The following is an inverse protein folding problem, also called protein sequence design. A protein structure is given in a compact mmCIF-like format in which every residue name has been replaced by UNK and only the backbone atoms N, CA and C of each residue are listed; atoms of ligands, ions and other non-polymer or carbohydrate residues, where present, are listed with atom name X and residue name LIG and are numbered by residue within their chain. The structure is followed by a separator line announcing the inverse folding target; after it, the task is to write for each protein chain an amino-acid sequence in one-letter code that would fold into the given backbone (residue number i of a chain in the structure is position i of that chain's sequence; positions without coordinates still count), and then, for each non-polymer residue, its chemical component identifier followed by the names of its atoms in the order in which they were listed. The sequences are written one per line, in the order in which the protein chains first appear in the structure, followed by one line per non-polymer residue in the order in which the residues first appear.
data_IF_742052986600
#
_entry.id   IF_742052986600
#
_cell.length_a   1.000
_cell.length_b   1.000
_cell.length_c   1.000
_cell.angle_alpha   90.00
_cell.angle_beta   90.00
_cell.angle_gamma   90.00
#
_symmetry.space_group_name_H-M   'P 1'
#
loop_
_entity.id
_entity.type
_entity.pdbx_description
1 polymer ?
#
# COMPACT_ATOMS: atom_id res chain seq x y z
N UNK A 1 -20.85 -12.29 -2.21
CA UNK A 1 -20.47 -11.05 -3.10
C UNK A 1 -19.63 -10.55 -4.08
N UNK A 2 -20.37 -10.16 -5.33
CA UNK A 2 -19.67 -10.38 -6.35
C UNK A 2 -18.88 -9.60 -6.98
N UNK A 3 -17.20 -9.89 -6.86
CA UNK A 3 -16.20 -8.97 -7.35
C UNK A 3 -15.99 -9.05 -8.87
N UNK A 4 -15.93 -7.50 -9.52
CA UNK A 4 -15.75 -7.46 -10.74
C UNK A 4 -14.53 -6.92 -10.92
N UNK A 5 -13.73 -7.75 -11.69
CA UNK A 5 -11.82 -7.44 -11.99
C UNK A 5 -12.00 -6.83 -13.38
N UNK A 6 -11.56 -5.33 -13.32
CA UNK A 6 -11.44 -4.29 -14.24
C UNK A 6 -10.11 -4.23 -14.50
N UNK A 7 -9.17 -4.41 -15.82
CA UNK A 7 -7.79 -4.63 -16.03
C UNK A 7 -7.55 -2.98 -17.20
N UNK A 8 -7.25 -1.91 -16.33
CA UNK A 8 -7.18 -0.43 -17.19
C UNK A 8 -5.48 -0.60 -17.48
N UNK A 9 -5.08 -1.10 -19.04
CA UNK A 9 -3.86 -0.92 -19.68
C UNK A 9 -3.73 0.31 -20.03
N UNK A 10 -2.76 0.80 -19.79
CA UNK A 10 -2.62 2.34 -20.19
C UNK A 10 -1.68 2.05 -22.03
N UNK A 11 -2.95 2.58 -22.89
CA UNK A 11 -2.50 2.89 -23.94
C UNK A 11 -1.10 3.08 -24.75
N UNK A 12 -0.56 2.94 -25.62
CA UNK A 12 0.64 3.49 -25.79
C UNK A 12 2.22 3.08 -24.99
N UNK A 13 2.06 2.46 -24.02
CA UNK A 13 2.95 2.15 -23.20
C UNK A 13 3.61 0.88 -23.52
N UNK A 14 5.01 0.60 -24.16
CA UNK A 14 5.28 -0.21 -24.49
C UNK A 14 5.97 -0.98 -23.26
N UNK A 15 5.84 -1.87 -22.81
CA UNK A 15 6.13 -2.68 -21.25
C UNK A 15 7.55 -3.68 -21.88
N UNK A 16 8.28 -3.45 -20.87
CA UNK A 16 9.75 -4.31 -20.89
C UNK A 16 9.18 -5.80 -20.73
N UNK A 17 9.88 -7.10 -21.85
CA UNK A 17 10.03 -8.26 -22.17
C UNK A 17 10.48 -9.05 -20.57
N UNK A 18 9.64 -9.94 -20.34
CA UNK A 18 9.85 -10.85 -18.73
C UNK A 18 11.11 -11.40 -18.86
N UNK A 19 11.95 -11.17 -18.38
CA UNK A 19 13.63 -11.52 -18.39
C UNK A 19 13.88 -12.40 -16.50
N UNK A 20 15.35 -12.87 -16.67
CA UNK A 20 15.24 -13.59 -15.12
C UNK A 20 15.74 -11.68 -14.28
N UNK A 21 16.33 -10.83 -15.03
CA UNK A 21 16.76 -9.04 -14.60
C UNK A 21 15.17 -8.22 -14.37
N UNK A 22 14.26 -8.42 -15.05
CA UNK A 22 13.11 -7.86 -15.23
C UNK A 22 11.72 -9.24 -14.73
N UNK A 23 11.82 -9.14 -13.63
CA UNK A 23 10.44 -10.20 -13.78
C UNK A 23 9.31 -9.49 -13.16
N UNK A 24 8.19 -10.37 -14.06
CA UNK A 24 6.51 -9.68 -13.89
C UNK A 24 5.99 -9.36 -12.25
N UNK A 25 6.10 -8.02 -12.03
CA UNK A 25 5.88 -8.22 -10.96
C UNK A 25 4.19 -7.73 -10.52
N UNK A 26 3.24 -8.34 -10.06
CA UNK A 26 1.98 -8.05 -9.81
C UNK A 26 1.91 -8.01 -7.95
N UNK A 27 1.45 -6.28 -7.98
CA UNK A 27 1.03 -5.96 -6.80
C UNK A 27 -0.27 -5.91 -6.45
N UNK A 28 -1.03 -6.62 -5.44
CA UNK A 28 -2.48 -6.10 -4.76
C UNK A 28 -2.52 -5.65 -3.57
N UNK A 29 -2.98 -4.41 -3.86
CA UNK A 29 -3.31 -3.37 -2.84
C UNK A 29 -4.04 -3.21 -2.31
N UNK A 30 -4.89 -2.90 -0.99
CA UNK A 30 -5.94 -3.24 -0.49
C UNK A 30 -6.39 -1.91 -0.27
N UNK A 31 -7.22 -1.21 -0.25
CA UNK A 31 -8.03 -0.31 0.47
C UNK A 31 -8.33 -0.61 2.09
N UNK A 32 -8.35 0.07 2.72
CA UNK A 32 -8.44 0.28 4.53
C UNK A 32 -8.51 -0.88 5.22
N UNK A 33 -7.89 -1.93 5.42
CA UNK A 33 -8.15 -2.75 6.79
C UNK A 33 -6.82 -2.12 8.08
N UNK A 34 -7.37 -3.24 9.09
CA UNK A 34 -6.48 -3.25 10.06
C UNK A 34 -5.63 -4.75 10.28
N UNK A 35 -4.57 -4.71 10.33
CA UNK A 35 -3.62 -5.74 10.45
C UNK A 35 -4.39 -7.06 11.08
N UNK A 36 -4.88 -7.00 12.23
CA UNK A 36 -5.54 -7.97 13.27
C UNK A 36 -6.86 -8.16 12.43
N UNK A 37 -7.57 -7.26 11.73
CA UNK A 37 -9.03 -7.80 10.86
C UNK A 37 -8.58 -8.61 10.06
N UNK A 38 -7.70 -7.91 8.82
CA UNK A 38 -7.25 -8.24 7.51
C UNK A 38 -6.61 -9.97 8.09
N UNK A 39 -6.22 -10.26 8.93
CA UNK A 39 -5.25 -11.17 8.51
C UNK A 39 -6.49 -12.76 8.94
N UNK A 40 -8.07 -11.95 9.56
CA UNK A 40 -8.79 -12.64 9.90
C UNK A 40 -9.83 -13.21 8.69
N UNK A 41 -9.89 -11.70 8.01
CA UNK A 41 -11.07 -11.35 6.92
C UNK A 41 -10.23 -12.31 5.57
N UNK A 42 -9.11 -12.23 5.25
CA UNK A 42 -8.38 -12.90 4.10
C UNK A 42 -7.51 -13.85 4.60
N UNK A 43 -7.69 -14.67 5.18
CA UNK A 43 -7.17 -16.05 5.88
C UNK A 43 -6.76 -16.65 4.50
N UNK A 44 -7.52 -17.01 3.35
CA UNK A 44 -7.58 -18.10 2.01
C UNK A 44 -6.41 -17.95 1.79
N UNK A 45 -6.21 -16.34 1.32
CA UNK A 45 -5.35 -15.41 0.08
C UNK A 45 -3.88 -15.52 0.98
N UNK A 46 -4.15 -15.39 2.70
CA UNK A 46 -2.61 -15.50 3.37
C UNK A 46 -2.26 -16.99 3.44
N UNK A 47 -3.18 -17.98 3.40
CA UNK A 47 -2.84 -19.81 3.14
C UNK A 47 -1.96 -19.63 1.84
N UNK A 48 -2.56 -19.35 1.10
CA UNK A 48 -2.04 -19.37 -0.58
C UNK A 48 -0.84 -18.68 -0.47
N UNK A 49 -0.95 -17.51 -0.42
CA UNK A 49 0.68 -16.78 -0.56
C UNK A 49 1.65 -17.54 0.31
N UNK A 50 1.41 -18.08 1.53
CA UNK A 50 2.76 -18.74 2.55
C UNK A 50 3.22 -19.63 1.88
N UNK A 51 2.06 -20.89 1.53
CA UNK A 51 2.35 -21.91 1.23
C UNK A 51 2.69 -22.11 -0.18
N UNK A 52 2.03 -21.36 -0.98
CA UNK A 52 2.08 -22.41 -2.85
C UNK A 52 3.13 -20.68 -3.27
N UNK A 53 3.33 -19.28 -2.50
CA UNK A 53 4.47 -18.52 -3.38
C UNK A 53 5.74 -18.09 -2.41
N UNK A 54 5.67 -18.82 -1.34
CA UNK A 54 6.81 -18.86 -0.65
C UNK A 54 6.95 -17.14 0.06
N UNK A 55 5.74 -16.48 0.51
CA UNK A 55 5.47 -15.22 0.63
C UNK A 55 5.97 -14.82 2.36
N UNK A 56 6.88 -13.91 2.18
CA UNK A 56 7.23 -13.19 3.43
C UNK A 56 6.50 -11.91 4.12
N UNK A 57 5.70 -12.56 5.51
CA UNK A 57 5.06 -11.15 6.17
C UNK A 57 5.50 -10.17 6.94
N UNK A 58 5.52 -9.21 7.00
CA UNK A 58 6.16 -7.97 7.57
C UNK A 58 5.10 -7.82 8.80
N UNK A 59 5.37 -7.75 10.26
CA UNK A 59 4.32 -8.10 10.97
C UNK A 59 4.61 -6.42 11.45
N UNK A 60 5.30 -5.57 11.04
CA UNK A 60 5.35 -4.12 11.66
C UNK A 60 5.63 -3.18 10.78
N UNK A 61 5.05 -3.63 9.44
CA UNK A 61 4.67 -2.39 8.17
C UNK A 61 3.72 -1.27 8.48
N UNK A 62 4.25 -0.30 9.07
CA UNK A 62 2.81 0.95 9.36
C UNK A 62 2.67 1.70 8.38
N UNK A 63 1.21 2.31 8.19
CA UNK A 63 0.66 3.02 7.38
C UNK A 63 2.01 4.23 7.49
N UNK A 64 2.05 5.09 6.29
CA UNK A 64 2.69 6.65 6.15
C UNK A 64 1.61 7.64 6.31
N UNK A 65 0.27 7.32 6.37
CA UNK A 65 -1.15 8.44 6.84
C UNK A 65 -2.48 7.40 7.17
N UNK A 66 -3.32 7.96 7.56
CA UNK A 66 -5.01 7.39 7.97
C UNK A 66 -5.39 7.05 6.23
N UNK A 67 -5.44 8.07 5.38
CA UNK A 67 -5.87 7.75 4.30
C UNK A 67 -5.41 6.83 3.12
N UNK A 68 -6.01 6.36 2.06
CA UNK A 68 -5.33 5.35 1.28
C UNK A 68 -4.55 6.15 0.06
N UNK A 69 -4.68 7.53 -0.13
CA UNK A 69 -3.75 8.36 -0.95
C UNK A 69 -2.27 8.60 -0.53
N UNK A 70 -2.12 8.50 0.87
CA UNK A 70 -1.04 9.06 1.43
C UNK A 70 -0.31 7.80 1.47
N UNK A 71 -1.06 6.88 1.44
CA UNK A 71 0.23 5.64 1.63
C UNK A 71 0.34 4.95 0.15
N UNK A 72 -0.25 4.81 -0.86
CA UNK A 72 -0.14 5.02 -1.96
C UNK A 72 1.22 5.79 -2.45
N UNK A 73 0.48 6.91 -2.48
CA UNK A 73 1.64 7.73 -2.92
C UNK A 73 3.24 7.70 -2.15
N UNK A 74 3.27 7.11 -1.73
CA UNK A 74 4.56 7.11 -0.40
C UNK A 74 5.25 5.50 -1.15
N UNK A 75 4.61 4.57 -1.45
CA UNK A 75 5.11 3.55 -1.83
C UNK A 75 5.35 3.41 -3.20
N UNK A 76 4.65 4.15 -4.06
CA UNK A 76 5.27 4.36 -5.69
C UNK A 76 6.29 5.29 -5.45
N UNK A 77 6.08 6.87 -5.33
CA UNK A 77 6.77 7.85 -5.20
C UNK A 77 8.49 7.69 -4.27
N UNK A 78 8.01 6.92 -2.93
CA UNK A 78 9.72 6.76 -1.84
C UNK A 78 9.28 7.70 -1.13
N UNK A 79 8.48 9.33 -1.52
CA UNK A 79 8.51 9.83 -0.71
C UNK A 79 7.05 10.23 -0.04
N UNK A 80 7.12 10.83 1.68
CA UNK A 80 5.77 11.07 2.10
C UNK A 80 5.56 12.35 1.63
N UNK A 81 4.12 13.04 1.27
CA UNK A 81 3.43 13.44 1.57
C UNK A 81 3.22 14.61 2.97
N UNK A 82 4.15 15.40 3.09
CA UNK A 82 3.97 16.27 4.38
C UNK A 82 2.84 17.83 4.50
N UNK A 83 2.50 17.79 2.72
CA UNK A 83 1.92 19.22 3.24
C UNK A 83 0.95 18.92 1.81
N UNK A 84 -0.29 19.04 2.35
CA UNK A 84 -1.47 19.16 1.21
C UNK A 84 -1.78 20.62 0.76
N UNK A 85 -1.66 20.49 -0.93
CA UNK A 85 -2.22 21.89 -1.60
C UNK A 85 -3.64 22.51 -0.93
N UNK A 86 -3.34 23.52 -0.60
CA UNK A 86 -4.32 24.15 0.32
C UNK A 86 -5.52 24.93 -0.64
N UNK A 87 -5.22 25.15 -1.90
CA UNK A 87 -6.12 25.49 -3.15
C UNK A 87 -7.36 24.23 -3.34
N UNK A 88 -6.36 23.06 -3.02
CA UNK A 88 -7.41 21.45 -3.56
C UNK A 88 -8.14 21.01 -1.56
N UNK A 89 -7.18 21.39 -0.43
CA UNK A 89 -7.87 21.31 0.83
C UNK A 89 -7.72 22.29 1.74
N UNK A 90 -8.66 23.06 1.53
CA UNK A 90 -8.69 24.67 2.35
C UNK A 90 -8.71 24.22 3.80
N UNK A 91 -8.26 24.89 4.73
CA UNK A 91 -8.00 24.57 5.95
C UNK A 91 -7.47 22.91 6.72
N UNK A 92 -6.68 22.44 5.20
CA UNK A 92 -6.11 21.33 5.64
C UNK A 92 -4.75 21.20 5.08
N UNK A 93 -4.05 22.30 5.37
CA UNK A 93 -2.70 22.16 4.85
C UNK A 93 -1.55 21.61 5.45
N UNK A 94 -1.35 21.08 7.31
CA UNK A 94 -0.61 20.68 7.72
C UNK A 94 -0.77 19.17 7.80
N UNK A 95 0.15 18.23 7.61
CA UNK A 95 0.79 16.60 7.50
C UNK A 95 -0.52 16.18 8.30
N UNK A 96 -1.90 15.22 8.45
CA UNK A 96 -2.01 14.27 8.83
C UNK A 96 -1.19 13.87 10.68
N UNK A 97 -0.01 13.53 10.45
CA UNK A 97 0.66 13.05 11.77
C UNK A 97 2.09 13.72 11.40
N UNK A 98 2.05 14.65 12.47
CA UNK A 98 3.39 15.53 12.47
C UNK A 98 4.35 14.50 13.34
N UNK A 99 5.79 14.18 12.65
CA UNK A 99 6.37 13.60 13.54
C UNK A 99 6.20 11.68 13.87
N UNK A 100 5.61 11.14 12.56
CA UNK A 100 5.23 10.04 12.60
C UNK A 100 6.08 8.92 13.36
N UNK A 101 7.92 9.55 13.62
CA UNK A 101 8.58 8.65 14.15
C UNK A 101 9.10 9.09 15.45
N UNK A 102 8.32 10.09 16.33
CA UNK A 102 8.62 10.18 17.70
C UNK A 102 7.72 9.43 18.67
N UNK A 103 6.64 8.98 18.25
CA UNK A 103 5.39 8.70 18.86
C UNK A 103 5.24 6.99 19.21
N UNK A 104 5.71 6.16 18.52
CA UNK A 104 5.49 4.70 19.09
C UNK A 104 6.94 3.63 17.94
N UNK A 105 8.04 4.01 18.67
CA UNK A 105 8.83 3.19 18.48
C UNK A 105 9.97 3.12 19.76
N UNK A 106 8.82 2.25 20.48
CA UNK A 106 9.05 1.72 21.79
C UNK A 106 7.53 1.32 22.77
N UNK A 107 7.09 0.32 22.73
CA UNK A 107 7.91 -0.67 23.45
C UNK A 107 6.78 -2.23 23.26
N UNK A 108 7.66 -3.08 23.77
CA UNK A 108 7.00 -4.75 23.07
C UNK A 108 5.96 -4.96 22.20
#
# INVERSE_FOLDING_TARGET
MSVSMFVVKQNGKVFQEEDELHPGVFMLVLDSTSSSSGIRTIMETNQVLRQFYDATTFYYHNKVGLNSRPNAFAMFSGTRISQLDERRFPGKSDSEYSNSCKVSCLTV
#
